data_IF_993845584307
#
_entry.id   IF_993845584307
#
_cell.length_a   1.000
_cell.length_b   1.000
_cell.length_c   1.000
_cell.angle_alpha   90.00
_cell.angle_beta   90.00
_cell.angle_gamma   90.00
#
_symmetry.space_group_name_H-M   'P 1'
#
loop_
_entity.id
_entity.type
_entity.pdbx_description
1 polymer ?
#
# COMPACT_ATOMS: atom_id res chain seq x y z
N UNK A 1 -5.33 17.50 12.01
CA UNK A 1 -4.48 17.09 12.75
C UNK A 1 -2.82 17.70 12.95
N UNK A 2 -2.67 17.96 14.20
CA UNK A 2 -1.90 18.99 14.95
C UNK A 2 -0.24 18.61 14.64
N UNK A 3 0.22 17.46 14.42
CA UNK A 3 1.35 16.81 13.48
C UNK A 3 1.51 16.80 12.28
N UNK A 4 0.32 17.26 11.54
CA UNK A 4 -0.07 16.91 10.28
C UNK A 4 0.26 15.35 9.68
N UNK A 5 0.29 15.22 8.43
CA UNK A 5 0.87 13.75 7.98
C UNK A 5 2.50 13.06 7.78
N UNK A 6 2.79 11.70 8.27
CA UNK A 6 3.67 11.56 8.02
C UNK A 6 4.70 11.52 7.27
N UNK A 7 4.19 11.71 5.97
CA UNK A 7 5.38 12.07 4.58
C UNK A 7 6.01 12.89 5.27
N UNK A 8 5.59 14.20 5.73
CA UNK A 8 6.22 15.36 6.29
C UNK A 8 7.33 15.22 7.15
N UNK A 9 7.66 14.44 8.16
CA UNK A 9 8.08 13.89 9.20
C UNK A 9 8.95 12.93 8.58
N UNK A 10 8.78 12.67 7.67
CA UNK A 10 9.81 11.34 6.73
C UNK A 10 10.82 12.08 5.92
N UNK A 11 9.86 12.95 5.00
CA UNK A 11 10.54 13.38 3.74
C UNK A 11 10.63 15.00 3.53
N UNK A 12 9.51 15.35 4.00
CA UNK A 12 9.64 17.21 4.61
C UNK A 12 10.29 17.95 5.09
N UNK A 13 10.24 18.97 5.52
CA UNK A 13 11.04 19.85 6.45
C UNK A 13 11.19 19.79 7.79
N UNK A 14 10.53 18.21 7.94
CA UNK A 14 10.77 17.59 9.12
C UNK A 14 11.27 16.42 9.11
N UNK A 15 12.15 16.04 8.70
CA UNK A 15 12.68 15.12 7.84
C UNK A 15 13.97 14.58 9.18
N UNK A 16 14.16 14.11 9.91
CA UNK A 16 14.80 12.97 11.51
C UNK A 16 14.18 14.03 12.41
N UNK A 17 12.72 14.52 12.88
CA UNK A 17 12.16 14.45 13.54
C UNK A 17 11.80 13.86 14.46
N UNK A 18 11.28 12.21 13.98
CA UNK A 18 10.66 10.96 14.52
C UNK A 18 12.34 9.80 15.25
N UNK A 19 12.32 10.13 16.36
CA UNK A 19 13.57 8.96 16.66
C UNK A 19 12.70 7.62 16.39
N UNK A 20 13.32 6.68 16.68
CA UNK A 20 12.71 5.41 16.18
C UNK A 20 11.90 5.04 17.31
N UNK A 21 11.42 5.14 18.38
CA UNK A 21 10.79 4.55 19.30
C UNK A 21 9.49 5.20 18.80
N UNK A 22 9.08 6.55 18.67
CA UNK A 22 8.22 7.27 17.32
C UNK A 22 7.50 6.33 16.29
N UNK A 23 8.54 6.21 15.60
CA UNK A 23 8.86 5.45 13.99
C UNK A 23 7.60 4.24 14.53
N UNK A 24 8.65 3.29 15.35
CA UNK A 24 7.72 1.86 15.59
C UNK A 24 6.54 1.82 16.31
N UNK A 25 6.57 3.18 17.47
CA UNK A 25 4.94 3.20 17.52
C UNK A 25 4.20 3.48 15.91
N UNK A 26 4.22 4.34 15.42
CA UNK A 26 3.92 4.81 14.82
C UNK A 26 3.12 3.53 13.30
N UNK A 27 4.09 2.45 13.40
CA UNK A 27 4.16 1.45 12.30
C UNK A 27 2.71 0.60 13.29
N UNK A 28 3.16 0.38 14.47
CA UNK A 28 2.16 -0.75 15.27
C UNK A 28 0.54 0.10 15.49
N UNK A 29 0.64 1.10 15.60
CA UNK A 29 -0.81 2.03 15.47
C UNK A 29 -1.14 2.05 14.06
N UNK A 30 -0.90 2.11 13.59
CA UNK A 30 -1.37 2.02 12.11
C UNK A 30 -1.44 0.34 11.87
N UNK A 31 -0.87 -0.53 11.63
CA UNK A 31 -1.21 -2.09 12.11
C UNK A 31 -2.47 -1.93 12.78
N UNK A 32 -2.88 -1.97 13.71
CA UNK A 32 -3.77 -1.71 14.62
C UNK A 32 -4.83 -1.16 14.05
N UNK A 33 -5.19 -0.10 13.68
CA UNK A 33 -5.58 0.94 13.01
C UNK A 33 -6.46 -0.06 11.81
N UNK A 34 -5.63 -0.86 10.94
CA UNK A 34 -5.80 -1.72 9.62
C UNK A 34 -6.33 -2.91 9.99
N UNK A 35 -6.01 -3.25 11.27
CA UNK A 35 -6.32 -4.36 12.08
C UNK A 35 -8.22 -4.52 12.29
N UNK A 36 -8.35 -3.16 12.51
CA UNK A 36 -9.65 -2.87 13.45
C UNK A 36 -10.70 -2.90 12.19
N UNK A 37 -10.14 -2.20 10.65
CA UNK A 37 -10.41 -1.68 9.74
C UNK A 37 -11.39 -3.20 8.92
N UNK A 38 -10.33 -3.98 9.02
CA UNK A 38 -10.30 -5.25 8.64
C UNK A 38 -11.14 -6.46 9.37
N UNK A 39 -11.38 -6.29 10.52
CA UNK A 39 -11.41 -7.39 11.27
C UNK A 39 -12.60 -7.21 12.75
N UNK A 40 -12.48 -5.96 12.89
CA UNK A 40 -13.26 -5.67 14.46
C UNK A 40 -14.38 -5.22 14.03
N UNK A 41 -14.17 -3.90 12.99
CA UNK A 41 -15.05 -3.58 12.60
C UNK A 41 -16.63 -4.29 12.07
N UNK A 42 -17.67 -3.72 12.17
CA UNK A 42 -19.07 -4.30 12.26
C UNK A 42 -19.15 -4.45 10.59
N UNK A 43 -18.25 -4.05 9.69
CA UNK A 43 -18.05 -4.46 8.13
C UNK A 43 -16.79 -4.29 7.73
N UNK A 44 -16.25 -5.35 6.63
CA UNK A 44 -15.02 -5.39 6.46
C UNK A 44 -14.55 -4.33 5.58
N UNK A 45 -14.21 -3.17 5.68
CA UNK A 45 -13.60 -1.96 5.45
C UNK A 45 -11.92 -2.38 4.55
N UNK A 46 -12.36 -2.43 3.46
CA UNK A 46 -10.81 -2.14 2.61
C UNK A 46 -10.21 -0.39 2.17
N UNK A 47 -9.25 0.28 2.45
CA UNK A 47 -8.80 1.96 2.23
C UNK A 47 -8.38 2.00 1.20
N UNK A 48 -7.72 1.42 0.56
CA UNK A 48 -7.23 1.31 -0.65
C UNK A 48 -5.99 2.66 -1.49
N UNK A 49 -6.00 3.26 -0.25
CA UNK A 49 -5.27 4.35 -0.36
C UNK A 49 -4.11 4.50 0.93
N UNK A 50 -3.54 2.96 1.70
CA UNK A 50 -2.75 3.64 2.73
C UNK A 50 -1.39 4.57 1.68
N UNK A 51 -0.93 5.02 2.35
CA UNK A 51 0.19 5.83 2.28
C UNK A 51 0.78 6.26 3.12
N UNK A 52 1.93 6.82 3.33
CA UNK A 52 2.75 7.98 4.67
C UNK A 52 1.63 9.28 4.41
N UNK A 53 1.31 9.61 3.46
CA UNK A 53 0.43 10.96 3.40
C UNK A 53 -0.95 10.52 3.97
N UNK A 54 -1.33 9.86 3.98
CA UNK A 54 -3.18 9.90 4.33
C UNK A 54 -2.64 9.24 5.68
N UNK A 55 -1.34 8.99 6.76
CA UNK A 55 -1.56 8.61 7.69
C UNK A 55 -0.99 9.92 8.87
N UNK A 56 -2.14 10.41 9.62
CA UNK A 56 -1.70 12.40 10.32
C UNK A 56 -1.48 11.22 11.80
N UNK A 57 -0.89 12.39 12.15
CA UNK A 57 -0.17 12.37 13.32
C UNK A 57 -0.82 13.25 14.77
N UNK A 58 -1.28 12.96 15.75
CA UNK A 58 -1.70 13.65 16.77
C UNK A 58 -1.15 14.60 17.32
N UNK A 59 -0.98 14.75 18.53
CA UNK A 59 -0.19 15.65 19.59
C UNK A 59 0.40 15.23 19.89
N UNK A 60 0.02 13.64 20.17
CA UNK A 60 1.31 12.87 21.48
C UNK A 60 1.51 11.78 20.07
N UNK A 61 2.13 12.47 18.75
CA UNK A 61 2.67 11.58 17.23
C UNK A 61 1.83 10.12 17.07
N UNK A 62 0.18 9.99 17.91
CA UNK A 62 -0.41 8.97 17.56
C UNK A 62 -0.80 8.76 16.32
N UNK A 63 -1.06 7.79 15.27
CA UNK A 63 -1.08 7.58 13.61
C UNK A 63 -2.61 7.58 13.91
N UNK A 64 -3.17 8.32 12.96
CA UNK A 64 -4.77 8.41 12.80
C UNK A 64 -4.40 7.84 11.09
N UNK A 65 -5.49 6.67 10.35
CA UNK A 65 -5.57 6.41 9.00
C UNK A 65 -6.48 7.51 8.62
N UNK A 66 -6.36 7.94 7.44
CA UNK A 66 -7.50 9.29 7.31
C UNK A 66 -7.43 8.74 5.15
N UNK A 67 -8.10 9.74 5.05
CA UNK A 67 -9.42 9.74 3.71
C UNK A 67 -9.10 8.38 3.36
N UNK A 68 -10.85 8.31 3.45
CA UNK A 68 -11.65 7.07 3.25
C UNK A 68 -12.20 7.30 1.74
N UNK A 69 -11.82 8.27 0.99
CA UNK A 69 -12.68 8.56 -0.34
C UNK A 69 -12.20 7.30 -1.36
N UNK A 70 -11.70 6.33 -1.17
CA UNK A 70 -11.78 5.44 -1.96
C UNK A 70 -12.21 3.79 -1.25
N UNK A 71 -12.60 4.07 -0.04
CA UNK A 71 -12.71 2.86 0.79
C UNK A 71 -13.87 1.85 0.29
N UNK A 72 -14.10 0.36 0.38
CA UNK A 72 -14.82 -0.33 -0.19
C UNK A 72 -15.29 -1.19 0.76
N UNK A 73 -16.33 -1.98 1.43
CA UNK A 73 -16.35 -2.50 2.20
C UNK A 73 -16.56 -4.04 1.24
N UNK A 74 -16.48 -4.98 1.99
CA UNK A 74 -16.42 -6.20 1.46
C UNK A 74 -17.56 -7.37 1.91
N UNK A 75 -18.36 -7.69 1.50
CA UNK A 75 -19.47 -8.64 2.09
C UNK A 75 -18.80 -9.35 2.35
N UNK A 76 -19.58 -10.45 4.03
CA UNK A 76 -19.08 -11.42 4.51
C UNK A 76 -18.94 -12.92 3.48
N UNK A 77 -19.54 -13.23 2.86
CA UNK A 77 -19.24 -14.07 2.19
C UNK A 77 -18.60 -13.73 0.92
N UNK A 78 -17.53 -12.86 0.38
CA UNK A 78 -17.08 -13.19 -0.43
C UNK A 78 -15.21 -12.55 -0.30
N UNK A 79 -14.47 -13.07 -0.81
CA UNK A 79 -13.28 -13.17 -0.37
C UNK A 79 -12.24 -11.74 -0.95
N UNK A 80 -13.19 -11.57 -1.94
CA UNK A 80 -12.71 -10.16 -3.21
C UNK A 80 -13.62 -9.68 -3.69
N UNK A 81 -13.47 -8.44 -4.74
CA UNK A 81 -14.52 -7.77 -4.66
C UNK A 81 -13.41 -7.47 -6.26
N UNK A 82 -13.73 -7.36 -7.59
CA UNK A 82 -13.88 -6.91 -9.07
C UNK A 82 -14.34 -5.22 -9.33
N UNK A 83 -13.58 -4.39 -9.13
CA UNK A 83 -13.67 -3.59 -9.45
C UNK A 83 -12.58 -2.52 -9.98
N UNK A 84 -13.23 -0.92 -10.53
CA UNK A 84 -12.30 -0.21 -11.64
C UNK A 84 -11.25 0.11 -10.44
N UNK A 85 -10.07 0.25 -10.51
CA UNK A 85 -8.69 0.46 -10.43
C UNK A 85 -8.88 1.94 -9.48
N UNK A 86 -8.28 2.61 -8.71
CA UNK A 86 -7.91 3.55 -7.91
C UNK A 86 -6.94 3.16 -6.70
N UNK A 87 -6.21 4.29 -6.79
CA UNK A 87 -5.68 4.16 -4.98
C UNK A 87 -3.92 4.80 -5.76
N UNK A 88 -3.11 5.15 -5.14
CA UNK A 88 -1.39 5.83 -5.31
C UNK A 88 -0.65 5.00 -5.81
N UNK A 89 0.25 4.91 -7.05
CA UNK A 89 1.02 4.12 -7.76
C UNK A 89 2.10 4.16 -6.68
N UNK A 90 2.94 3.12 -7.18
CA UNK A 90 3.49 2.49 -5.86
C UNK A 90 3.66 1.74 -4.48
N UNK A 91 2.48 2.14 -4.09
CA UNK A 91 1.33 1.35 -2.87
C UNK A 91 0.67 0.31 -3.31
N UNK A 92 0.57 0.52 -4.69
CA UNK A 92 -0.76 -1.10 -5.15
C UNK A 92 -0.09 -2.13 -4.82
N UNK A 93 -0.77 -3.06 -4.50
CA UNK A 93 -0.84 -4.36 -4.70
C UNK A 93 -1.13 -5.12 -6.72
N UNK A 94 0.01 -5.95 -7.05
CA UNK A 94 0.19 -6.62 -8.22
C UNK A 94 -1.33 -7.14 -8.61
N UNK A 95 -1.91 -7.90 -7.55
CA UNK A 95 -2.58 -8.88 -8.32
C UNK A 95 -4.32 -7.72 -8.33
N UNK A 96 -4.29 -6.15 -7.59
CA UNK A 96 -5.01 -5.58 -7.81
C UNK A 96 -4.50 -4.84 -9.16
N UNK A 97 -3.74 -4.39 -9.38
CA UNK A 97 -2.79 -3.30 -10.58
C UNK A 97 -3.09 -4.41 -11.92
N UNK A 98 -2.97 -5.74 -11.40
CA UNK A 98 -3.03 -6.68 -12.96
C UNK A 98 -4.29 -6.79 -13.40
N UNK A 99 -5.27 -7.83 -11.96
CA UNK A 99 -6.28 -8.53 -12.47
C UNK A 99 -7.79 -7.61 -11.90
N UNK A 100 -7.43 -6.38 -11.39
CA UNK A 100 -8.90 -6.00 -10.45
C UNK A 100 -8.88 -6.90 -8.86
N UNK A 101 -8.45 -6.97 -8.13
CA UNK A 101 -8.75 -8.43 -7.42
C UNK A 101 -8.93 -7.49 -5.92
N UNK A 102 -9.50 -7.18 -5.86
CA UNK A 102 -9.55 -6.50 -4.46
C UNK A 102 -9.87 -7.18 -3.14
N UNK A 103 -8.87 -7.24 -2.20
CA UNK A 103 -9.62 -7.70 -1.07
C UNK A 103 -8.49 -7.16 0.17
N UNK A 104 -8.77 -7.54 1.70
CA UNK A 104 -8.00 -6.37 2.53
C UNK A 104 -6.30 -6.79 2.41
N UNK A 105 -5.91 -7.69 1.63
CA UNK A 105 -4.59 -8.04 1.18
C UNK A 105 -4.08 -6.95 0.64
N UNK A 106 -4.77 -6.05 0.19
CA UNK A 106 -4.17 -4.83 -0.55
C UNK A 106 -4.02 -3.83 0.27
N UNK A 107 -4.48 -3.43 1.31
CA UNK A 107 -4.28 -2.27 2.08
C UNK A 107 -2.37 -3.07 3.01
N UNK A 108 -2.97 -4.47 2.98
CA UNK A 108 -1.74 -5.39 3.75
C UNK A 108 -0.32 -4.94 2.81
N UNK A 109 -0.66 -5.19 1.57
CA UNK A 109 0.89 -4.77 0.58
C UNK A 109 1.13 -3.18 0.43
N UNK A 110 0.09 -2.09 0.80
CA UNK A 110 0.57 -0.82 0.92
C UNK A 110 1.02 -0.80 2.31
N UNK A 111 0.73 -1.19 3.14
CA UNK A 111 1.35 -1.10 4.55
C UNK A 111 2.56 -1.88 4.45
N UNK A 112 2.87 -2.90 3.96
CA UNK A 112 4.09 -2.80 3.70
C UNK A 112 5.56 -2.19 3.23
N UNK A 113 4.96 -1.41 2.17
CA UNK A 113 5.52 -0.03 1.67
C UNK A 113 5.86 0.82 2.56
N UNK A 114 4.75 1.05 3.16
CA UNK A 114 4.50 2.74 4.63
C UNK A 114 5.44 1.94 5.49
N UNK A 115 5.69 0.67 5.88
CA UNK A 115 6.97 -0.04 6.76
C UNK A 115 8.30 0.35 5.98
N UNK A 116 8.64 0.17 4.95
CA UNK A 116 9.99 0.55 4.30
C UNK A 116 10.22 1.89 4.44
N UNK A 117 9.19 2.32 3.86
CA UNK A 117 9.34 4.20 4.07
C UNK A 117 9.75 4.54 5.41
N UNK A 118 9.06 4.09 6.68
CA UNK A 118 9.42 4.68 7.70
C UNK A 118 10.79 4.13 8.30
N UNK A 119 11.18 3.02 7.96
CA UNK A 119 12.09 2.44 8.34
C UNK A 119 13.49 3.32 7.67
N UNK A 120 13.52 3.95 6.25
CA UNK A 120 14.37 4.33 5.29
C UNK A 120 14.52 5.51 5.57
N UNK A 121 13.35 6.31 6.06
CA UNK A 121 13.30 8.06 5.92
C UNK A 121 13.39 8.16 4.19
N UNK A 122 12.88 7.45 3.04
CA UNK A 122 13.07 7.29 1.97
C UNK A 122 12.09 7.10 1.28
N UNK A 123 11.28 8.40 0.16
CA UNK A 123 9.79 8.17 -0.63
C UNK A 123 10.04 6.53 -1.68
N UNK A 124 8.86 6.27 -1.71
CA UNK A 124 9.11 4.65 -2.22
C UNK A 124 8.89 5.56 -4.01
N UNK A 125 8.55 6.58 -3.77
CA UNK A 125 8.40 7.00 -4.99
C UNK A 125 9.59 8.10 -5.99
N UNK A 126 10.68 8.66 -5.04
CA UNK A 126 11.53 9.39 -5.28
C UNK A 126 12.16 8.81 -6.13
N UNK A 127 11.94 9.51 -7.31
CA UNK A 127 12.97 9.48 -8.97
C UNK A 127 13.35 10.57 -8.26
N UNK A 128 14.75 10.06 -7.72
CA UNK A 128 16.04 10.98 -7.79
C UNK A 128 15.66 11.01 -9.97
N UNK A 129 16.65 11.80 -10.20
CA UNK A 129 16.91 12.46 -11.68
C UNK A 129 17.07 11.25 -12.70
N UNK A 130 17.44 10.34 -12.01
CA UNK A 130 18.23 8.87 -12.54
C UNK A 130 17.27 8.00 -13.00
N UNK A 131 17.07 8.15 -14.39
CA UNK A 131 16.52 6.93 -15.08
C UNK A 131 16.77 5.56 -14.16
N UNK A 132 17.80 5.04 -13.43
CA UNK A 132 18.10 4.12 -13.16
C UNK A 132 17.10 3.21 -11.66
N UNK A 133 16.51 4.55 -11.06
CA UNK A 133 16.11 4.53 -9.23
C UNK A 133 15.16 3.75 -9.35
N UNK A 134 15.63 2.80 -8.58
CA UNK A 134 14.91 2.02 -8.35
C UNK A 134 13.51 2.15 -7.46
N UNK A 135 12.26 1.48 -7.34
CA UNK A 135 11.44 1.76 -6.51
C UNK A 135 12.04 1.40 -5.00
N UNK A 136 11.72 1.98 -3.93
CA UNK A 136 12.05 1.47 -2.55
C UNK A 136 12.04 0.34 -2.12
N UNK A 137 10.86 -0.88 -2.60
CA UNK A 137 10.68 -1.66 -2.73
C UNK A 137 11.73 -2.86 -2.91
N UNK A 138 12.20 -2.34 -4.38
CA UNK A 138 13.26 -2.94 -4.95
C UNK A 138 14.81 -3.22 -4.87
N UNK A 139 15.01 -1.78 -4.52
CA UNK A 139 15.96 -1.16 -3.46
C UNK A 139 16.27 -2.25 -2.22
N UNK A 140 15.33 -2.19 -1.43
CA UNK A 140 15.21 -3.21 -0.15
C UNK A 140 15.58 -4.83 -0.28
N UNK A 141 14.70 -4.89 -1.20
CA UNK A 141 14.67 -6.42 -1.72
C UNK A 141 16.24 -7.03 -1.88
N UNK A 142 17.24 -6.15 -2.67
CA UNK A 142 18.64 -6.28 -3.20
C UNK A 142 19.18 -6.63 -2.15
N UNK A 143 19.34 -5.54 -1.08
CA UNK A 143 19.53 -5.27 0.01
C UNK A 143 19.82 -6.47 0.80
N UNK A 144 18.47 -6.70 1.20
CA UNK A 144 18.20 -8.06 2.25
C UNK A 144 18.37 -9.70 1.49
N UNK A 145 18.26 -9.44 0.15
CA UNK A 145 18.98 -10.48 -0.58
C UNK A 145 20.86 -11.04 -0.04
N UNK A 146 21.26 -9.60 -0.30
CA UNK A 146 23.16 -9.37 -0.38
C UNK A 146 23.38 -9.34 1.06
N UNK A 147 22.22 -10.06 2.22
CA UNK A 147 22.65 -10.01 3.45
C UNK A 147 22.79 -8.44 4.54
N UNK A 148 23.05 -7.42 3.50
CA UNK A 148 22.71 -6.27 3.98
C UNK A 148 21.69 -5.21 4.10
N UNK A 149 20.14 -5.53 4.63
CA UNK A 149 19.53 -5.42 5.23
C UNK A 149 19.27 -3.78 5.87
N UNK A 150 20.41 -3.92 6.61
CA UNK A 150 20.61 -2.47 7.78
C UNK A 150 20.91 -1.45 6.66
N UNK A 151 21.60 -1.82 5.76
CA UNK A 151 21.95 -0.46 5.00
C UNK A 151 20.88 0.48 4.36
N UNK A 152 19.35 -0.07 4.27
CA UNK A 152 18.59 0.75 4.25
C UNK A 152 17.70 1.64 5.32
N UNK A 153 18.26 1.33 6.75
CA UNK A 153 17.88 2.11 7.83
C UNK A 153 18.41 3.78 7.73
N UNK A 154 17.97 4.26 7.97
CA UNK A 154 17.40 5.96 7.74
C UNK A 154 18.83 6.37 8.66
N UNK A 155 19.80 6.90 8.05
CA UNK A 155 21.29 7.65 8.88
C UNK A 155 20.77 8.73 9.80
N UNK A 156 19.84 9.01 9.87
CA UNK A 156 19.20 10.58 10.96
C UNK A 156 18.48 9.65 12.09
N UNK A 157 18.26 8.32 12.41
CA UNK A 157 18.24 7.86 13.46
C UNK A 157 19.25 7.62 14.27
N UNK A 158 19.28 7.50 15.64
CA UNK A 158 20.19 7.20 16.91
C UNK A 158 20.37 5.77 16.98
N UNK A 159 21.62 4.77 16.51
CA UNK A 159 21.78 3.87 16.22
C UNK A 159 21.99 3.03 17.54
N UNK A 160 22.05 4.12 19.27
CA UNK A 160 21.42 3.54 20.37
C UNK A 160 20.02 3.25 20.92
N UNK A 161 19.22 3.65 19.57
CA UNK A 161 17.81 3.81 19.81
C UNK A 161 16.72 2.76 19.52
N UNK A 162 17.64 1.43 18.75
CA UNK A 162 16.88 0.43 18.12
C UNK A 162 17.49 -0.76 18.39
N UNK A 163 17.82 -2.23 18.47
CA UNK A 163 18.27 -3.31 18.24
C UNK A 163 18.38 -3.60 16.80
N UNK A 164 19.41 -4.20 16.38
CA UNK A 164 19.53 -4.86 15.13
C UNK A 164 19.00 -5.84 14.89
N UNK A 165 18.95 -6.88 15.89
CA UNK A 165 17.36 -7.88 15.79
C UNK A 165 15.69 -7.50 15.64
N UNK A 166 15.32 -6.50 16.10
CA UNK A 166 14.15 -5.96 16.29
C UNK A 166 14.43 -5.23 14.41
N UNK A 167 14.86 -4.14 14.50
CA UNK A 167 15.17 -3.70 12.99
C UNK A 167 14.76 -4.53 11.93
N UNK A 168 15.48 -6.19 11.85
CA UNK A 168 15.60 -6.87 11.09
C UNK A 168 14.35 -7.32 11.08
N UNK A 169 13.84 -7.66 12.38
CA UNK A 169 12.31 -8.63 12.28
C UNK A 169 11.30 -7.41 11.47
N UNK A 170 11.54 -5.96 11.55
CA UNK A 170 10.66 -4.80 11.08
C UNK A 170 11.01 -4.92 9.18
N UNK A 171 12.06 -5.10 9.28
CA UNK A 171 12.15 -5.23 7.49
C UNK A 171 11.93 -6.41 7.25
N UNK A 172 11.56 -7.93 7.99
CA UNK A 172 11.31 -8.89 7.40
C UNK A 172 9.73 -8.65 7.15
N UNK A 173 8.91 -8.55 8.45
CA UNK A 173 7.29 -8.03 8.60
C UNK A 173 6.85 -7.53 7.07
N UNK A 174 7.86 -6.12 6.77
CA UNK A 174 6.87 -5.64 5.60
C UNK A 174 7.72 -6.25 3.89
N UNK A 175 8.17 -7.02 4.30
CA UNK A 175 8.85 -8.35 3.04
C UNK A 175 7.61 -8.76 2.95
N UNK A 176 6.96 -9.55 4.17
CA UNK A 176 5.96 -10.63 4.27
C UNK A 176 4.46 -9.95 3.69
N UNK A 177 4.55 -8.34 4.00
CA UNK A 177 3.38 -8.03 3.76
C UNK A 177 3.26 -7.70 2.01
N UNK A 178 4.31 -7.40 1.53
CA UNK A 178 4.89 -7.13 0.08
C UNK A 178 4.69 -8.49 -0.49
N UNK A 179 4.50 -9.21 -0.26
CA UNK A 179 4.53 -10.45 -1.01
C UNK A 179 3.69 -10.07 -2.31
N UNK A 180 4.02 -11.21 -3.06
CA UNK A 180 3.64 -11.47 -4.57
C UNK A 180 2.15 -11.72 -4.53
N UNK A 181 2.14 -12.94 -4.48
CA UNK A 181 1.11 -13.43 -3.44
C UNK A 181 0.02 -12.98 -2.64
N UNK A 182 -1.12 -12.55 -2.90
CA UNK A 182 -2.10 -11.97 -1.74
C UNK A 182 -2.17 -13.09 -0.18
N UNK A 183 -2.38 -14.33 -0.75
CA UNK A 183 -1.90 -15.22 0.36
C UNK A 183 -1.25 -15.79 1.68
N UNK A 184 -0.42 -15.37 1.06
CA UNK A 184 1.02 -14.99 1.59
C UNK A 184 0.88 -14.02 2.50
N UNK A 185 0.47 -13.05 2.07
CA UNK A 185 0.60 -11.83 3.17
C UNK A 185 -0.41 -12.01 4.23
N UNK A 186 0.42 -11.68 5.77
CA UNK A 186 -0.34 -11.93 6.85
C UNK A 186 -1.69 -11.27 6.96
N UNK A 187 -2.79 -12.01 8.01
CA UNK A 187 -3.81 -10.94 8.36
C UNK A 187 -3.19 -9.51 9.24
N UNK A 188 -4.12 -8.48 9.19
CA UNK A 188 -3.00 -7.20 9.86
C UNK A 188 -2.99 -7.59 11.35
N UNK A 189 -4.05 -8.29 12.04
CA UNK A 189 -3.93 -8.89 13.36
C UNK A 189 -2.61 -9.98 13.39
N UNK A 190 -2.63 -10.64 12.43
CA UNK A 190 -1.18 -11.43 12.46
C UNK A 190 0.00 -10.43 12.78
N UNK A 191 0.31 -9.41 11.81
CA UNK A 191 1.39 -8.38 11.71
C UNK A 191 1.21 -7.11 13.23
N UNK A 192 0.11 -7.14 13.65
CA UNK A 192 0.29 -6.73 14.96
C UNK A 192 1.22 -7.45 16.37
N UNK A 193 0.23 -8.91 15.77
CA UNK A 193 0.81 -10.02 16.83
C UNK A 193 2.62 -9.96 17.00
N UNK A 194 3.23 -10.24 14.94
CA UNK A 194 4.19 -10.08 15.16
C UNK A 194 5.23 -9.09 15.61
N UNK A 195 5.08 -7.78 15.31
CA UNK A 195 5.49 -6.69 15.70
C UNK A 195 5.49 -6.37 17.61
N UNK A 196 4.86 -7.14 18.21
CA UNK A 196 4.18 -6.98 19.57
C UNK A 196 5.52 -8.64 20.46
N UNK A 197 6.08 -9.76 19.59
CA UNK A 197 5.88 -10.85 19.86
C UNK A 197 8.01 -10.42 19.59
N UNK A 198 8.65 -10.58 21.30
CA UNK A 198 9.72 -10.63 20.87
C UNK A 198 10.44 -12.10 20.63
N UNK A 199 9.34 -13.05 20.86
CA UNK A 199 10.02 -14.25 20.49
C UNK A 199 9.53 -15.03 19.35
N UNK A 200 10.32 -15.26 18.86
CA UNK A 200 9.96 -15.99 17.53
C UNK A 200 8.87 -16.88 16.87
N UNK A 201 7.51 -16.19 16.16
CA UNK A 201 6.59 -17.00 15.72
C UNK A 201 7.40 -17.87 14.70
N UNK A 202 7.31 -19.17 14.00
CA UNK A 202 7.99 -19.84 13.07
C UNK A 202 8.68 -18.80 11.98
N UNK A 203 9.72 -18.44 11.74
CA UNK A 203 10.39 -17.78 10.58
C UNK A 203 9.79 -17.98 9.45
N UNK A 204 9.26 -17.42 8.94
CA UNK A 204 8.54 -17.36 7.68
C UNK A 204 9.25 -16.56 6.66
N UNK A 205 10.31 -17.20 6.08
CA UNK A 205 11.12 -16.33 4.86
C UNK A 205 10.54 -15.95 3.67
N UNK A 206 10.58 -14.67 3.52
CA UNK A 206 9.80 -13.66 2.58
C UNK A 206 10.46 -14.23 1.52
N UNK A 207 9.60 -14.54 0.22
CA UNK A 207 10.03 -14.68 -1.17
C UNK A 207 10.05 -12.94 -1.73
N UNK A 208 10.32 -12.93 -2.89
CA UNK A 208 10.93 -11.99 -3.81
C UNK A 208 9.15 -11.43 -4.12
N UNK A 209 9.23 -10.03 -3.36
CA UNK A 209 8.28 -9.15 -4.12
C UNK A 209 7.71 -8.81 -5.58
N UNK A 210 6.42 -8.53 -5.53
CA UNK A 210 6.31 -8.28 -7.22
C UNK A 210 6.54 -6.63 -7.20
N UNK A 211 7.41 -6.32 -8.26
CA UNK A 211 8.12 -4.90 -8.61
C UNK A 211 6.94 -4.50 -9.82
N UNK A 212 5.63 -3.30 -9.94
CA UNK A 212 5.24 -2.64 -10.68
C UNK A 212 6.50 -1.98 -11.41
N UNK A 213 7.02 -2.56 -12.58
CA UNK A 213 8.02 -1.20 -13.49
C UNK A 213 6.79 -0.30 -13.98
N UNK A 214 7.54 0.86 -13.95
CA UNK A 214 6.28 1.77 -14.37
C UNK A 214 6.71 2.20 -16.24
N UNK A 215 7.45 1.12 -16.32
CA UNK A 215 8.17 0.85 -18.15
C UNK A 215 7.07 0.02 -18.82
N UNK A 216 5.90 -0.54 -18.43
CA UNK A 216 4.91 -0.88 -18.64
C UNK A 216 3.78 -0.09 -18.69
N UNK A 217 4.33 0.86 -19.96
CA UNK A 217 2.85 0.99 -20.21
C UNK A 217 2.00 0.34 -20.95
N UNK A 218 0.86 -0.13 -19.56
CA UNK A 218 -0.49 -0.91 -20.11
C UNK A 218 -1.08 0.06 -21.26
N UNK A 219 -0.72 -0.98 -22.33
CA UNK A 219 -1.50 -0.63 -23.60
C UNK A 219 -2.76 -0.94 -23.18
N UNK A 220 -3.79 0.02 -22.12
CA UNK A 220 -5.12 0.49 -22.21
C UNK A 220 -5.30 0.58 -23.64
N UNK A 221 -5.81 -0.75 -24.36
CA UNK A 221 -6.45 -1.00 -25.83
C UNK A 221 -7.83 -0.85 -25.12
N UNK A 222 -8.54 0.43 -25.84
CA UNK A 222 -9.50 0.54 -25.70
C UNK A 222 -9.92 -0.35 -25.89
N UNK A 223 -11.36 -1.11 -25.48
CA UNK A 223 -12.15 -2.37 -26.40
C UNK A 223 -13.26 -0.89 -27.01
N UNK A 224 -12.80 -0.82 -28.40
CA UNK A 224 -13.18 0.19 -29.11
C UNK A 224 -12.82 -0.33 -30.35
N UNK A 225 -13.25 -1.35 -30.79
CA UNK A 225 -13.56 -1.50 -32.60
C UNK A 225 -14.82 -2.69 -32.79
N UNK A 226 -16.15 -2.39 -32.60
CA UNK A 226 -17.18 -3.35 -33.04
C UNK A 226 -16.74 -3.85 -34.22
N UNK A 227 -16.56 -4.57 -35.24
CA UNK A 227 -16.21 -4.98 -36.53
C UNK A 227 -18.24 -4.15 -36.75
N UNK A 228 -17.73 -3.12 -38.12
CA UNK A 228 -18.71 -3.32 -38.58
C UNK A 228 -19.41 -4.36 -39.74
N UNK A 229 -20.58 -5.28 -39.51
CA UNK A 229 -21.08 -5.72 -40.43
C UNK A 229 -22.19 -5.04 -40.47
N UNK A 230 -22.56 -4.80 -41.61
CA UNK A 230 -23.65 -4.59 -42.51
C UNK A 230 -24.55 -5.65 -42.30
N UNK A 231 -25.91 -5.09 -41.81
CA UNK A 231 -26.98 -6.08 -42.32
C UNK A 231 -27.77 -4.91 -42.40
N UNK A 232 -28.72 -4.74 -43.43
CA UNK A 232 -30.15 -3.96 -44.03
C UNK A 232 -31.53 -4.31 -43.12
N UNK A 233 -32.10 -3.23 -42.33
CA UNK A 233 -33.07 -3.09 -41.60
C UNK A 233 -33.97 -2.00 -41.56
N UNK A 234 -34.68 -2.24 -42.49
CA UNK A 234 -35.73 -0.65 -42.67
C UNK A 234 -36.59 -0.60 -41.64
N UNK A 235 -36.37 0.79 -40.98
CA UNK A 235 -37.38 1.12 -40.36
C UNK A 235 -38.16 2.63 -40.32
N UNK A 236 -39.27 3.25 -40.56
CA UNK A 236 -39.43 3.88 -41.17
C UNK A 236 -39.80 5.45 -40.08
N UNK A 237 -39.09 6.46 -40.32
CA UNK A 237 -39.56 7.17 -38.81
C UNK A 237 -40.66 8.45 -39.40
N UNK A 238 -41.50 7.98 -38.30
CA UNK A 238 -43.16 8.94 -38.04
C UNK A 238 -42.86 10.25 -37.32
N UNK A 239 -42.15 11.39 -37.95
CA UNK A 239 -42.18 12.80 -37.26
C UNK A 239 -43.34 13.16 -37.17
N UNK A 240 -44.05 13.32 -35.77
CA UNK A 240 -45.12 13.92 -35.14
C UNK A 240 -44.32 15.58 -35.16
N UNK A 241 -44.83 16.20 -36.13
CA UNK A 241 -44.25 17.89 -35.63
C UNK A 241 -45.77 18.26 -34.64
N UNK A 242 -44.95 18.75 -33.64
CA UNK A 242 -46.05 20.01 -32.85
C UNK A 242 -46.20 21.34 -33.06
N UNK A 243 -47.63 21.61 -34.16
CA UNK A 243 -47.77 23.57 -34.34
C UNK A 243 -48.87 23.18 -32.91
N UNK A 244 -48.13 24.97 -32.60
CA UNK A 244 -48.78 25.80 -31.63
C UNK A 244 -49.86 26.87 -32.23
N UNK A 245 -50.65 26.69 -31.37
CA UNK A 245 -51.76 28.07 -31.50
C UNK A 245 -52.21 28.00 -29.93
#
# INVERSE_FOLDING_TARGET
MPNGSLDKHLFGEGHGSLNWKQRFDIIVGTAKGLAYLHEEFHACIIHRDIKTSNILLDRNFQPKIADFGLVRLLPEDQTHLSTKFAGTFGYIAPEYAIHGQLSVKVDTYSFGVVVLEIISGLKNNETSLDPTAEFLLKRAWGLYQDNMAMEIVDRSLDPEEYDTDEMQRMIEIAFLCTQSSASLRPTMSEVVTRLRSVSSLEPRQPTRPAFIESDRRVDIIPKGNRSTSTSSSNATNSISQVSGR
#
